data_IF_546753086035
#
_entry.id   IF_546753086035
#
_cell.length_a   1.000
_cell.length_b   1.000
_cell.length_c   1.000
_cell.angle_alpha   90.00
_cell.angle_beta   90.00
_cell.angle_gamma   90.00
#
_symmetry.space_group_name_H-M   'P 1'
#
loop_
_entity.id
_entity.type
_entity.pdbx_description
1 polymer ?
#
# COMPACT_ATOMS: atom_id res chain seq x y z
N UNK A 1 17.13 34.80 -12.23
CA UNK A 1 15.74 34.04 -11.90
C UNK A 1 16.30 32.86 -10.62
N UNK A 2 15.75 32.81 -9.46
CA UNK A 2 16.27 32.10 -8.38
C UNK A 2 15.68 30.74 -8.99
N UNK A 3 16.44 29.49 -8.98
CA UNK A 3 16.83 28.13 -8.89
C UNK A 3 15.91 27.89 -7.84
N UNK A 4 14.47 27.24 -8.70
CA UNK A 4 13.60 26.80 -7.24
C UNK A 4 14.50 25.13 -7.00
N UNK A 5 15.13 25.25 -5.58
CA UNK A 5 15.77 23.88 -4.69
C UNK A 5 14.92 23.59 -4.45
N UNK A 6 14.59 22.03 -5.09
CA UNK A 6 13.56 21.39 -4.26
C UNK A 6 14.49 20.68 -2.90
N UNK A 7 14.08 21.22 -2.37
CA UNK A 7 13.96 20.80 -0.75
C UNK A 7 13.96 19.13 -0.88
N UNK A 8 14.78 18.59 -1.81
CA UNK A 8 14.90 17.08 -1.11
C UNK A 8 14.24 16.54 0.54
N UNK A 9 13.68 15.40 0.71
CA UNK A 9 13.17 15.01 1.84
C UNK A 9 14.74 14.81 2.79
N UNK A 10 14.63 15.54 3.87
CA UNK A 10 16.00 15.45 4.70
C UNK A 10 15.97 13.64 4.83
N UNK A 11 17.22 13.50 5.45
CA UNK A 11 17.53 12.21 5.31
C UNK A 11 16.88 11.41 6.71
N UNK A 12 16.70 12.05 7.58
CA UNK A 12 15.91 11.89 8.91
C UNK A 12 14.64 11.17 8.18
N UNK A 13 13.66 12.20 7.53
CA UNK A 13 12.57 11.94 7.38
C UNK A 13 12.34 11.52 5.93
N UNK A 14 13.40 10.45 5.20
CA UNK A 14 13.53 9.39 4.33
C UNK A 14 14.10 8.02 4.90
N UNK A 15 14.24 8.02 6.22
CA UNK A 15 14.72 7.46 6.72
C UNK A 15 13.28 6.38 7.87
N UNK A 16 12.83 7.60 8.32
CA UNK A 16 11.54 7.63 8.83
C UNK A 16 10.28 6.43 7.53
N UNK A 17 9.96 7.17 6.54
CA UNK A 17 9.46 7.27 5.72
C UNK A 17 9.40 5.39 5.38
N UNK A 18 10.73 5.29 5.30
CA UNK A 18 11.51 4.23 4.69
C UNK A 18 11.06 2.49 6.18
N UNK A 19 11.20 2.78 7.16
CA UNK A 19 11.06 2.05 8.17
C UNK A 19 9.55 2.02 8.36
N UNK A 20 8.45 3.21 7.98
CA UNK A 20 6.97 3.21 8.39
C UNK A 20 6.37 2.04 7.48
N UNK A 21 6.95 2.62 5.96
CA UNK A 21 6.85 1.19 4.63
C UNK A 21 7.12 -0.14 4.90
N UNK A 22 8.15 -0.40 5.40
CA UNK A 22 8.48 -1.79 5.80
C UNK A 22 7.35 -2.63 6.76
N UNK A 23 7.46 -1.62 7.90
CA UNK A 23 6.18 -2.27 9.19
C UNK A 23 5.01 -2.81 8.59
N UNK A 24 4.30 -1.44 7.65
CA UNK A 24 3.38 -1.59 6.40
C UNK A 24 2.85 -2.66 5.74
N UNK A 25 4.40 -2.93 5.03
CA UNK A 25 3.96 -4.20 4.21
C UNK A 25 4.31 -5.16 5.40
N UNK A 26 4.71 -5.64 6.08
CA UNK A 26 5.28 -6.47 7.03
C UNK A 26 3.89 -6.91 7.73
N UNK A 27 3.07 -5.94 7.70
CA UNK A 27 2.17 -6.48 8.50
C UNK A 27 1.13 -6.67 7.37
N UNK A 28 0.72 -5.99 6.00
CA UNK A 28 0.10 -6.77 5.10
C UNK A 28 -0.03 -7.94 4.84
N UNK A 29 1.27 -8.48 5.04
CA UNK A 29 1.72 -9.69 4.53
C UNK A 29 1.05 -10.86 5.66
N UNK A 30 1.01 -10.38 6.94
CA UNK A 30 0.66 -11.29 7.63
C UNK A 30 -0.86 -11.19 8.13
N UNK A 31 -1.18 -10.31 7.96
CA UNK A 31 -2.65 -10.17 7.85
C UNK A 31 -3.47 -10.67 6.60
N UNK A 32 -3.05 -10.31 5.35
CA UNK A 32 -3.77 -11.21 4.06
C UNK A 32 -3.15 -12.27 3.29
N UNK A 33 -1.37 -11.88 3.48
CA UNK A 33 -0.81 -13.34 2.91
C UNK A 33 -0.89 -14.68 3.07
N UNK A 34 -1.82 -14.98 4.18
CA UNK A 34 -2.34 -16.34 4.06
C UNK A 34 -3.54 -16.21 3.56
N UNK A 35 -3.31 -17.32 2.69
CA UNK A 35 -4.70 -17.71 1.36
C UNK A 35 -5.32 -17.11 1.01
N UNK A 36 -4.66 -15.87 0.23
CA UNK A 36 -5.39 -14.94 -0.50
C UNK A 36 -4.98 -14.84 -2.28
N UNK A 37 -4.02 -15.94 -2.94
CA UNK A 37 -3.57 -16.06 -3.52
C UNK A 37 -2.95 -14.70 -3.91
N UNK A 38 -2.27 -13.86 -2.73
CA UNK A 38 -1.61 -12.37 -3.17
C UNK A 38 -0.13 -13.18 -2.66
N UNK A 39 0.77 -12.39 -3.80
CA UNK A 39 2.05 -12.72 -3.92
C UNK A 39 2.99 -11.73 -3.17
N UNK A 40 2.79 -10.37 -3.13
CA UNK A 40 3.52 -9.84 -2.79
C UNK A 40 2.63 -7.98 -2.39
N UNK A 41 2.94 -7.16 -1.82
CA UNK A 41 2.77 -6.04 -1.87
C UNK A 41 3.58 -5.09 -1.43
N UNK A 42 3.21 -3.51 -1.98
CA UNK A 42 4.13 -2.35 -1.92
C UNK A 42 3.16 -1.17 -1.53
N UNK A 43 3.88 -0.21 -1.22
CA UNK A 43 3.38 1.05 -1.19
C UNK A 43 3.63 2.14 -1.98
N UNK A 44 3.22 2.71 -2.85
CA UNK A 44 3.26 3.74 -3.57
C UNK A 44 2.66 4.87 -3.44
N UNK A 45 3.48 6.18 -3.88
CA UNK A 45 3.71 7.61 -3.10
C UNK A 45 2.91 7.88 -4.37
N UNK A 46 1.57 9.01 -4.38
CA UNK A 46 0.85 9.37 -4.80
C UNK A 46 0.69 11.24 -4.54
N UNK A 47 0.90 12.31 -5.10
CA UNK A 47 0.42 13.23 -4.71
C UNK A 47 -0.73 14.38 -6.04
N UNK A 48 -1.99 14.05 -5.53
CA UNK A 48 -3.05 14.62 -6.10
C UNK A 48 -3.12 15.90 -5.35
N UNK A 49 -3.41 17.16 -6.22
CA UNK A 49 -3.54 18.69 -5.88
C UNK A 49 -2.46 18.64 -5.08
N UNK A 50 -3.02 19.30 -3.64
CA UNK A 50 -2.82 19.18 -2.30
C UNK A 50 -2.29 18.34 -1.49
N UNK A 51 -3.15 17.19 -1.88
CA UNK A 51 -2.67 16.13 -0.92
C UNK A 51 -1.69 15.29 -1.14
N UNK A 52 -0.71 14.58 -0.52
CA UNK A 52 -0.13 13.44 -0.13
C UNK A 52 -0.96 12.02 0.02
N UNK A 53 -0.49 11.07 -1.00
CA UNK A 53 -1.40 9.99 -0.76
C UNK A 53 -0.24 8.60 -1.01
N UNK A 54 -0.63 7.81 0.44
CA UNK A 54 0.25 6.76 0.64
C UNK A 54 -0.74 5.58 0.11
N UNK A 55 -0.44 4.81 -0.90
CA UNK A 55 -1.20 3.62 -0.93
C UNK A 55 -0.14 2.41 -0.99
N UNK A 56 -1.37 1.15 0.34
CA UNK A 56 -1.15 0.03 -0.28
C UNK A 56 -1.43 -0.55 -1.07
N UNK A 57 -0.81 -1.45 -2.25
CA UNK A 57 -0.79 -2.10 -3.11
C UNK A 57 -0.94 -3.82 -3.08
N UNK A 58 -1.71 -4.60 -3.79
CA UNK A 58 -1.20 -6.13 -3.52
C UNK A 58 -0.66 -6.53 -5.03
N UNK A 59 0.03 -7.55 -5.36
CA UNK A 59 0.22 -8.14 -6.81
C UNK A 59 -0.42 -9.69 -6.78
N UNK A 60 -1.19 -9.90 -7.67
CA UNK A 60 -1.48 -11.56 -7.54
C UNK A 60 -0.38 -12.53 -7.97
N UNK A 61 -0.54 -13.63 -7.60
CA UNK A 61 0.36 -14.81 -7.08
C UNK A 61 0.72 -15.75 -8.41
N UNK A 62 -0.22 -15.27 -9.34
CA UNK A 62 -0.46 -15.87 -11.10
C UNK A 62 -1.14 -15.37 -12.01
N UNK A 63 -0.17 -14.22 -12.75
CA UNK A 63 -1.10 -13.91 -14.29
C UNK A 63 -0.08 -14.33 -15.03
N UNK A 64 -0.55 -15.73 -15.39
CA UNK A 64 0.26 -16.96 -15.86
C UNK A 64 1.27 -15.97 -16.77
N UNK A 65 2.84 -16.09 -16.84
CA UNK A 65 3.43 -16.74 -17.71
C UNK A 65 4.37 -14.88 -18.22
N UNK A 66 4.27 -13.74 -17.66
CA UNK A 66 4.39 -12.50 -18.03
C UNK A 66 4.53 -11.61 -16.48
N UNK A 67 5.82 -11.78 -16.02
CA UNK A 67 6.31 -10.61 -15.04
C UNK A 67 5.47 -9.20 -14.56
N UNK A 68 4.54 -9.74 -14.02
CA UNK A 68 3.19 -8.94 -13.59
C UNK A 68 3.41 -8.22 -12.55
N UNK A 69 4.00 -7.14 -12.90
CA UNK A 69 4.41 -6.08 -12.05
C UNK A 69 3.25 -5.01 -12.65
N UNK A 70 3.13 -5.28 -13.62
CA UNK A 70 2.15 -4.34 -14.29
C UNK A 70 0.67 -3.90 -13.96
N UNK A 71 0.38 -5.28 -13.01
CA UNK A 71 -1.56 -5.63 -12.31
C UNK A 71 -1.00 -5.45 -11.01
N UNK A 72 -1.81 -4.98 -10.62
CA UNK A 72 -1.85 -4.25 -8.64
C UNK A 72 -3.05 -3.50 -8.48
N UNK A 73 -3.56 -4.43 -7.60
CA UNK A 73 -5.10 -4.06 -6.97
C UNK A 73 -4.72 -2.88 -5.64
N UNK A 74 -5.50 -2.04 -5.17
CA UNK A 74 -5.41 -1.03 -3.84
C UNK A 74 -6.25 -1.99 -2.99
N UNK A 75 -5.22 -1.45 -1.74
CA UNK A 75 -5.79 -2.52 -0.40
C UNK A 75 -6.36 -1.02 0.65
N UNK A 76 -5.47 -0.01 0.48
CA UNK A 76 -5.59 1.26 1.56
C UNK A 76 -4.99 2.32 1.19
N UNK A 77 -5.57 3.11 1.16
CA UNK A 77 -4.98 4.40 1.09
C UNK A 77 -4.85 5.64 2.18
N UNK A 78 -3.55 6.14 2.75
CA UNK A 78 -3.84 6.73 3.78
C UNK A 78 -3.49 8.07 3.14
N UNK A 79 -4.22 9.52 3.18
CA UNK A 79 -4.16 10.78 3.07
C UNK A 79 -3.58 12.16 3.98
N UNK A 80 -2.81 12.64 3.46
CA UNK A 80 -2.57 13.74 4.27
C UNK A 80 -1.88 15.10 3.35
N UNK A 81 -2.04 16.29 3.81
CA UNK A 81 -1.75 17.39 3.33
C UNK A 81 -0.33 18.14 4.10
N UNK A 82 -0.24 17.20 5.02
CA UNK A 82 1.21 17.78 5.36
C UNK A 82 2.55 17.31 4.99
N UNK A 83 2.38 16.03 4.15
CA UNK A 83 3.59 15.42 3.86
C UNK A 83 3.66 14.03 3.76
N UNK A 84 4.66 13.53 2.76
CA UNK A 84 4.55 12.03 3.05
C UNK A 84 4.73 10.91 3.92
N UNK A 85 5.51 11.38 4.98
CA UNK A 85 5.24 10.59 6.07
C UNK A 85 3.98 10.97 7.09
N UNK A 86 3.09 11.73 6.84
CA UNK A 86 1.82 11.84 7.38
C UNK A 86 0.97 11.33 7.05
N UNK A 87 1.03 10.77 5.23
CA UNK A 87 0.64 10.03 4.69
C UNK A 87 0.92 8.66 4.75
N UNK A 88 1.70 8.24 5.36
CA UNK A 88 2.22 7.01 5.84
C UNK A 88 1.30 6.42 6.84
N UNK A 89 1.48 7.29 7.77
CA UNK A 89 0.72 7.52 8.98
C UNK A 89 -0.14 7.04 8.83
N UNK A 90 -1.25 8.12 8.30
CA UNK A 90 -2.81 7.80 8.29
C UNK A 90 -2.88 6.46 7.46
N UNK A 91 -1.74 5.98 6.50
CA UNK A 91 -2.17 4.72 5.91
C UNK A 91 -2.06 3.71 7.41
N UNK A 92 -1.25 3.79 7.92
CA UNK A 92 -0.81 2.65 9.22
C UNK A 92 -2.20 2.81 10.38
N UNK A 93 -2.54 3.97 10.47
CA UNK A 93 -3.61 3.82 11.66
C UNK A 93 -4.99 3.37 10.82
N UNK A 94 -5.27 3.82 9.42
CA UNK A 94 -6.54 2.83 8.47
C UNK A 94 -6.22 1.63 8.39
N UNK A 95 -4.65 1.10 8.58
CA UNK A 95 -4.73 -0.58 8.62
C UNK A 95 -5.02 -1.11 9.67
N UNK A 96 -4.36 -0.57 10.82
CA UNK A 96 -4.84 -0.61 11.77
C UNK A 96 -6.54 -0.80 12.59
N UNK A 97 -7.28 -0.07 12.21
CA UNK A 97 -8.83 0.14 12.17
C UNK A 97 -8.99 -1.30 11.27
N UNK A 98 -8.55 -1.28 10.34
CA UNK A 98 -9.27 -2.71 9.53
C UNK A 98 -8.82 -4.21 10.49
N UNK A 99 -7.97 -4.31 11.56
CA UNK A 99 -6.77 -5.03 11.65
C UNK A 99 -7.40 -5.32 13.14
N UNK A 100 -8.47 -4.49 13.40
CA UNK A 100 -8.78 -4.22 14.95
C UNK A 100 -9.84 -5.68 15.26
N UNK A 101 -10.62 -5.56 16.47
CA UNK A 101 -10.44 -6.86 17.07
C UNK A 101 -12.21 -7.65 16.12
N UNK A 102 -12.43 -6.87 14.93
CA UNK A 102 -13.55 -7.83 14.32
C UNK A 102 -13.31 -8.38 13.13
N UNK A 103 -11.99 -7.96 12.42
CA UNK A 103 -10.81 -8.95 11.52
C UNK A 103 -11.63 -10.17 10.82
N UNK A 104 -12.74 -10.26 10.48
CA UNK A 104 -12.88 -11.49 9.78
C UNK A 104 -12.99 -11.37 8.12
N UNK A 105 -11.59 -12.74 7.94
CA UNK A 105 -11.47 -12.67 7.01
C UNK A 105 -12.54 -13.02 5.83
N UNK A 106 -13.59 -12.21 4.86
CA UNK A 106 -13.82 -12.48 4.37
C UNK A 106 -13.24 -12.95 2.80
N UNK A 107 -13.57 -14.33 3.04
CA UNK A 107 -12.72 -15.07 1.40
C UNK A 107 -13.68 -14.43 0.59
N UNK A 108 -13.04 -13.71 -0.37
CA UNK A 108 -14.17 -13.55 -1.72
C UNK A 108 -13.39 -14.59 -2.81
N UNK A 109 -14.64 -15.78 -2.50
CA UNK A 109 -14.53 -16.70 -3.62
C UNK A 109 -15.40 -16.22 -5.25
N UNK A 110 -14.63 -15.65 -5.76
CA UNK A 110 -15.31 -15.31 -6.79
C UNK A 110 -15.28 -16.57 -7.67
N UNK A 111 -16.38 -17.11 -7.70
CA UNK A 111 -16.42 -18.36 -8.60
C UNK A 111 -16.50 -17.55 -10.29
N UNK A 112 -15.39 -18.21 -10.80
CA UNK A 112 -15.00 -18.37 -12.04
C UNK A 112 -15.86 -19.64 -12.62
N UNK A 113 -16.85 -19.29 -13.12
CA UNK A 113 -18.14 -20.10 -13.89
C UNK A 113 -17.75 -19.88 -15.29
N UNK A 114 -16.77 -20.98 -15.64
CA UNK A 114 -16.52 -21.89 -16.57
C UNK A 114 -17.76 -22.21 -17.49
N UNK A 115 -18.88 -21.64 -18.21
CA UNK A 115 -20.00 -22.18 -19.05
C UNK A 115 -18.92 -23.16 -20.44
N UNK A 116 -19.95 -23.89 -20.18
CA UNK A 116 -19.64 -24.88 -21.97
C UNK A 116 -19.26 -24.14 -23.15
#
# INVERSE_FOLDING_TARGET
MPRNLMHGFSRKKVEIAKDLKDIIISQLQAVFGFGNNLGSFDVIHLKFNSAFIARAIAYPVNCNGSNGISSWFKVLDGYSTEGVVHALEDLWDEMQAQIGPNFQVSTVSTAISIGD
#
